data_IF_161295264532
#
_entry.id   IF_161295264532
#
_cell.length_a   1.000
_cell.length_b   1.000
_cell.length_c   1.000
_cell.angle_alpha   90.00
_cell.angle_beta   90.00
_cell.angle_gamma   90.00
#
_symmetry.space_group_name_H-M   'P 1'
#
loop_
_entity.id
_entity.type
_entity.pdbx_description
1 polymer ?
#
# COMPACT_ATOMS: atom_id res chain seq x y z
N UNK A 1 -22.05 6.14 -20.87
CA UNK A 1 -22.74 4.51 -21.37
C UNK A 1 -23.85 4.70 -21.20
N UNK A 2 -24.56 4.90 -19.97
CA UNK A 2 -25.78 4.60 -19.87
C UNK A 2 -26.53 5.94 -20.41
N UNK A 3 -26.67 6.85 -20.64
CA UNK A 3 -27.32 8.07 -21.28
C UNK A 3 -27.28 8.05 -22.63
N UNK A 4 -26.50 7.48 -23.46
CA UNK A 4 -25.97 7.14 -24.74
C UNK A 4 -27.03 6.16 -24.81
N UNK A 5 -27.18 4.98 -24.22
CA UNK A 5 -28.37 3.87 -24.40
C UNK A 5 -29.62 4.37 -24.27
N UNK A 6 -30.40 5.43 -23.14
CA UNK A 6 -31.23 5.86 -22.90
C UNK A 6 -32.09 6.77 -24.47
N UNK A 7 -30.52 7.25 -25.12
CA UNK A 7 -30.96 8.04 -25.82
C UNK A 7 -31.19 7.11 -27.35
N UNK A 8 -30.48 5.97 -27.36
CA UNK A 8 -30.71 4.61 -28.51
C UNK A 8 -32.31 4.39 -28.18
N UNK A 9 -32.56 4.18 -26.89
CA UNK A 9 -34.22 3.62 -26.70
C UNK A 9 -34.91 4.69 -27.19
N UNK A 10 -34.77 6.36 -27.00
CA UNK A 10 -35.20 6.80 -27.11
C UNK A 10 -35.67 7.23 -28.88
N UNK A 11 -34.70 7.19 -29.36
CA UNK A 11 -34.61 6.90 -30.82
C UNK A 11 -35.50 5.33 -31.68
N UNK A 12 -34.96 4.62 -30.95
CA UNK A 12 -35.82 3.32 -31.31
C UNK A 12 -37.23 3.46 -30.73
N UNK A 13 -37.55 3.97 -30.06
CA UNK A 13 -38.95 4.02 -29.63
C UNK A 13 -39.95 4.74 -30.40
N UNK A 14 -39.20 6.44 -30.87
CA UNK A 14 -40.16 7.34 -32.07
C UNK A 14 -39.66 6.13 -33.34
N UNK A 15 -38.62 5.38 -33.72
CA UNK A 15 -38.96 4.62 -35.27
C UNK A 15 -40.54 3.51 -34.98
N UNK A 16 -40.26 3.03 -33.59
CA UNK A 16 -41.60 2.03 -33.42
C UNK A 16 -43.07 2.84 -33.89
N UNK A 17 -43.06 4.03 -32.91
CA UNK A 17 -44.32 5.18 -32.81
C UNK A 17 -44.61 5.38 -34.01
N UNK A 18 -43.67 6.14 -35.21
CA UNK A 18 -43.89 6.11 -36.51
C UNK A 18 -44.42 5.44 -36.94
N UNK A 19 -43.82 3.98 -37.21
CA UNK A 19 -44.34 2.92 -37.87
C UNK A 19 -45.87 2.54 -37.21
N UNK A 20 -45.90 2.67 -35.97
CA UNK A 20 -47.30 2.46 -35.49
C UNK A 20 -48.27 3.31 -36.37
N UNK A 21 -48.28 4.72 -36.13
CA UNK A 21 -48.71 5.62 -36.95
C UNK A 21 -49.21 5.53 -38.00
N UNK A 22 -48.63 5.03 -39.17
CA UNK A 22 -48.06 4.90 -40.47
C UNK A 22 -49.16 3.77 -40.69
N UNK A 23 -49.03 2.25 -39.86
CA UNK A 23 -49.68 1.20 -39.93
C UNK A 23 -51.23 1.88 -39.06
N UNK A 24 -51.67 2.62 -38.65
CA UNK A 24 -52.82 2.84 -37.70
C UNK A 24 -53.40 3.64 -39.14
N UNK A 25 -53.00 4.68 -40.19
CA UNK A 25 -53.27 5.27 -41.13
C UNK A 25 -54.09 4.39 -42.53
N UNK A 26 -52.43 3.56 -42.53
CA UNK A 26 -53.02 2.76 -43.43
C UNK A 26 -53.89 1.74 -43.39
N UNK A 27 -54.06 1.17 -42.15
CA UNK A 27 -55.09 0.22 -41.85
C UNK A 27 -56.18 0.92 -41.84
N UNK A 28 -56.76 2.27 -41.54
CA UNK A 28 -57.94 2.70 -41.76
C UNK A 28 -58.51 3.17 -42.88
N UNK A 29 -57.71 3.09 -44.15
CA UNK A 29 -58.04 3.47 -45.26
C UNK A 29 -58.42 1.90 -45.86
N UNK A 30 -57.37 0.75 -45.57
CA UNK A 30 -58.07 -0.64 -46.03
C UNK A 30 -59.11 -1.47 -45.19
N UNK A 31 -59.05 -0.84 -43.76
CA UNK A 31 -60.53 -1.40 -42.97
C UNK A 31 -61.69 -0.84 -43.09
N UNK A 32 -61.64 0.42 -43.86
CA UNK A 32 -62.74 1.38 -44.42
C UNK A 32 -63.41 0.06 -45.80
N UNK A 33 -62.57 0.29 -46.52
CA UNK A 33 -62.76 -0.66 -47.40
C UNK A 33 -63.52 -2.09 -47.51
N UNK A 34 -62.35 -2.93 -46.36
CA UNK A 34 -62.80 -4.39 -46.04
C UNK A 34 -64.60 -4.52 -45.44
N UNK A 35 -64.51 -3.01 -44.60
CA UNK A 35 -65.66 -3.35 -43.68
C UNK A 35 -66.75 -3.52 -44.61
N UNK A 36 -66.92 -2.72 -46.17
CA UNK A 36 -67.73 -2.90 -46.98
C UNK A 36 -67.77 -4.05 -47.60
N UNK A 37 -66.74 -4.87 -48.16
CA UNK A 37 -66.42 -6.28 -48.73
C UNK A 37 -66.27 -7.51 -47.81
N UNK A 38 -66.68 -7.32 -46.64
CA UNK A 38 -66.97 -8.02 -45.62
C UNK A 38 -65.81 -9.15 -45.02
N UNK A 39 -64.70 -8.89 -45.39
CA UNK A 39 -63.81 -10.03 -45.38
C UNK A 39 -63.08 -9.32 -43.84
N UNK A 40 -63.40 -10.12 -43.00
CA UNK A 40 -63.18 -10.38 -41.40
C UNK A 40 -62.32 -10.62 -41.25
N UNK A 41 -61.54 -11.99 -42.06
CA UNK A 41 -59.96 -12.68 -41.67
C UNK A 41 -59.00 -11.23 -41.51
N UNK A 42 -59.24 -10.93 -43.10
CA UNK A 42 -57.88 -9.90 -42.59
C UNK A 42 -58.42 -8.81 -41.83
N UNK A 43 -59.30 -8.00 -41.87
CA UNK A 43 -59.04 -7.40 -40.56
C UNK A 43 -58.91 -7.56 -39.19
N UNK A 44 -58.68 -8.88 -38.37
CA UNK A 44 -58.43 -9.44 -37.59
C UNK A 44 -57.17 -9.98 -37.90
N UNK A 45 -56.16 -10.03 -39.00
CA UNK A 45 -55.23 -9.79 -38.95
C UNK A 45 -54.30 -8.38 -38.92
N UNK A 46 -54.74 -7.59 -39.21
CA UNK A 46 -54.27 -6.05 -39.24
C UNK A 46 -54.08 -5.75 -37.79
N UNK A 47 -55.23 -5.87 -36.67
CA UNK A 47 -55.84 -5.73 -35.43
C UNK A 47 -54.82 -6.34 -34.71
N UNK A 48 -54.53 -7.64 -35.00
CA UNK A 48 -53.89 -8.60 -34.07
C UNK A 48 -51.97 -8.19 -33.96
N UNK A 49 -51.94 -7.69 -35.24
CA UNK A 49 -50.69 -7.17 -35.44
C UNK A 49 -50.57 -6.13 -34.97
N UNK A 50 -50.97 -4.92 -34.99
CA UNK A 50 -51.13 -3.58 -34.52
C UNK A 50 -51.28 -3.90 -33.01
N UNK A 51 -51.59 -4.58 -32.50
CA UNK A 51 -52.17 -5.33 -30.66
C UNK A 51 -50.36 -5.74 -30.82
N UNK A 52 -49.72 -6.44 -31.01
CA UNK A 52 -48.46 -6.88 -31.26
C UNK A 52 -47.13 -6.10 -31.11
N UNK A 53 -47.65 -4.90 -31.91
CA UNK A 53 -46.84 -3.60 -32.14
C UNK A 53 -47.03 -2.83 -30.90
N UNK A 54 -47.77 -2.43 -30.33
CA UNK A 54 -48.12 -2.02 -28.93
C UNK A 54 -47.66 -2.60 -28.57
N UNK A 55 -47.73 -4.08 -27.46
CA UNK A 55 -47.27 -4.47 -26.74
C UNK A 55 -45.77 -4.34 -26.64
N UNK A 56 -44.81 -4.52 -27.85
CA UNK A 56 -43.39 -4.50 -27.97
C UNK A 56 -43.56 -3.08 -27.90
N UNK A 57 -43.83 -1.83 -28.35
CA UNK A 57 -43.46 -0.56 -28.04
C UNK A 57 -43.25 -0.69 -26.54
N UNK A 58 -44.59 -0.85 -25.37
CA UNK A 58 -44.72 -0.79 -24.28
C UNK A 58 -43.69 -1.46 -23.16
N UNK A 59 -43.36 -3.06 -23.92
CA UNK A 59 -41.83 -3.56 -23.42
C UNK A 59 -40.77 -2.58 -23.31
N UNK A 60 -40.64 -1.93 -24.52
CA UNK A 60 -39.36 -1.07 -24.58
C UNK A 60 -39.02 -0.07 -23.72
N UNK A 61 -40.90 0.65 -23.93
CA UNK A 61 -40.91 2.00 -22.62
C UNK A 61 -40.71 1.50 -21.60
N UNK A 62 -40.78 -0.15 -20.56
CA UNK A 62 -40.67 -0.40 -19.76
C UNK A 62 -39.17 -0.43 -19.47
N UNK A 63 -38.39 -1.12 -20.47
CA UNK A 63 -37.16 -1.28 -20.18
C UNK A 63 -36.44 0.16 -19.86
N UNK A 64 -36.47 0.90 -21.06
CA UNK A 64 -36.47 2.00 -20.78
C UNK A 64 -36.63 2.79 -19.41
N UNK A 65 -37.31 2.57 -18.96
CA UNK A 65 -37.79 3.88 -17.72
C UNK A 65 -36.99 2.85 -16.80
N UNK A 66 -36.59 1.75 -16.53
CA UNK A 66 -36.04 1.16 -15.84
C UNK A 66 -34.63 1.69 -15.56
N UNK A 67 -34.29 1.39 -17.08
CA UNK A 67 -32.37 2.32 -17.44
C UNK A 67 -32.62 3.73 -17.00
N UNK A 68 -33.76 4.81 -16.56
CA UNK A 68 -33.73 5.65 -16.59
C UNK A 68 -33.61 5.63 -14.98
N UNK A 69 -34.17 4.61 -14.16
CA UNK A 69 -34.16 4.62 -12.87
C UNK A 69 -32.81 4.65 -12.70
N UNK A 70 -32.23 3.35 -12.69
CA UNK A 70 -31.20 2.79 -12.02
C UNK A 70 -29.94 3.83 -12.68
N UNK A 71 -30.03 4.35 -13.60
CA UNK A 71 -28.95 5.60 -13.89
C UNK A 71 -29.64 7.03 -12.85
N UNK A 72 -30.46 7.01 -12.31
CA UNK A 72 -30.60 7.94 -11.58
C UNK A 72 -29.92 7.48 -10.24
N UNK A 73 -30.45 6.42 -9.83
CA UNK A 73 -29.93 5.91 -8.62
C UNK A 73 -28.38 5.89 -8.42
N UNK A 74 -28.13 5.37 -9.74
CA UNK A 74 -26.45 6.06 -9.68
C UNK A 74 -25.79 7.23 -9.47
N UNK A 75 -26.62 8.28 -9.54
CA UNK A 75 -26.70 9.73 -9.60
C UNK A 75 -26.32 10.14 -8.53
N UNK A 76 -27.62 9.51 -7.81
CA UNK A 76 -27.65 9.75 -6.54
C UNK A 76 -26.34 9.17 -5.54
N UNK A 77 -26.23 7.85 -5.71
CA UNK A 77 -24.72 7.38 -5.01
C UNK A 77 -23.64 8.28 -5.34
N UNK A 78 -23.44 8.40 -6.62
CA UNK A 78 -22.44 9.20 -6.85
C UNK A 78 -22.12 10.30 -6.02
N UNK A 79 -23.35 10.78 -6.05
CA UNK A 79 -23.59 12.43 -5.35
C UNK A 79 -23.17 12.10 -3.80
N UNK A 80 -23.43 11.15 -3.13
CA UNK A 80 -23.08 10.81 -1.96
C UNK A 80 -21.91 10.28 -1.59
N UNK A 81 -21.87 9.36 -2.68
CA UNK A 81 -20.23 9.37 -2.55
C UNK A 81 -18.70 10.44 -2.46
N UNK A 82 -19.55 11.68 -3.18
CA UNK A 82 -18.62 12.92 -3.50
C UNK A 82 -18.81 13.60 -1.95
N UNK A 83 -19.75 13.91 -1.64
CA UNK A 83 -20.12 14.47 0.09
C UNK A 83 -19.27 13.58 0.72
N UNK A 84 -19.19 12.54 1.13
CA UNK A 84 -18.53 11.61 1.94
C UNK A 84 -17.16 11.61 1.66
N UNK A 85 -16.60 11.83 0.58
CA UNK A 85 -15.43 12.10 0.41
C UNK A 85 -14.89 13.26 0.90
N UNK A 86 -15.83 14.59 0.69
CA UNK A 86 -15.69 15.71 0.85
C UNK A 86 -15.45 16.16 2.23
N UNK A 87 -16.73 15.60 2.42
CA UNK A 87 -16.44 15.53 4.35
C UNK A 87 -14.95 14.98 5.06
N UNK A 88 -14.38 14.01 4.30
CA UNK A 88 -13.41 13.46 5.26
C UNK A 88 -12.42 14.35 4.59
N UNK A 89 -12.09 14.70 3.64
CA UNK A 89 -10.99 15.60 3.01
C UNK A 89 -10.67 16.90 4.54
N UNK A 90 -11.09 17.47 5.27
CA UNK A 90 -10.59 18.55 6.19
C UNK A 90 -9.85 17.51 7.33
N UNK A 91 -10.52 16.19 7.45
CA UNK A 91 -10.20 15.60 8.76
C UNK A 91 -8.45 15.00 8.17
N UNK A 92 -8.51 14.49 6.88
CA UNK A 92 -7.25 14.23 6.41
C UNK A 92 -6.51 15.16 6.29
N UNK A 93 -6.55 16.36 6.07
CA UNK A 93 -5.16 17.21 5.98
C UNK A 93 -5.33 17.91 7.35
N UNK A 94 -6.10 18.05 8.46
CA UNK A 94 -5.82 18.41 9.73
C UNK A 94 -4.51 17.06 10.36
N UNK A 95 -5.06 15.77 9.87
CA UNK A 95 -4.36 14.30 10.49
C UNK A 95 -2.71 15.00 9.97
N UNK A 96 -2.98 14.91 8.86
CA UNK A 96 -1.26 15.18 7.98
C UNK A 96 -0.99 16.51 8.45
N UNK A 97 -1.57 17.42 9.04
CA UNK A 97 -0.81 18.67 9.34
C UNK A 97 0.09 18.08 11.01
N UNK A 98 -0.64 17.70 11.52
CA UNK A 98 -0.76 17.10 13.08
C UNK A 98 0.53 16.22 13.12
N UNK A 99 0.44 15.14 11.96
CA UNK A 99 1.56 13.93 11.80
C UNK A 99 2.46 14.94 11.21
N UNK A 100 2.91 15.48 10.20
CA UNK A 100 4.08 16.72 9.94
C UNK A 100 5.01 17.42 11.13
N UNK A 101 3.81 17.78 11.86
CA UNK A 101 3.97 18.61 13.03
C UNK A 101 5.20 17.85 13.76
N UNK A 102 4.58 16.60 14.41
CA UNK A 102 5.40 15.22 15.42
C UNK A 102 6.25 15.13 14.89
N UNK A 103 6.70 14.45 13.49
CA UNK A 103 7.49 14.74 12.83
C UNK A 103 8.55 15.58 13.34
N UNK A 104 8.10 16.85 12.30
CA UNK A 104 9.48 18.10 12.95
C UNK A 104 10.13 17.99 14.60
N UNK A 105 8.83 17.60 15.37
CA UNK A 105 9.26 17.96 17.01
C UNK A 105 10.03 16.70 16.98
N UNK A 106 10.06 15.43 16.85
CA UNK A 106 10.82 14.40 16.98
C UNK A 106 12.22 14.55 16.64
N UNK A 107 12.02 14.96 15.12
CA UNK A 107 13.47 15.43 14.85
C UNK A 107 14.24 16.41 15.34
N UNK A 108 13.60 17.67 15.75
CA UNK A 108 14.39 18.22 16.66
C UNK A 108 14.95 18.26 18.08
N UNK A 109 13.99 16.52 18.60
CA UNK A 109 14.64 16.24 20.09
C UNK A 109 15.50 15.27 19.16
N UNK A 110 16.54 14.87 18.25
CA UNK A 110 17.20 14.11 18.19
C UNK A 110 16.63 12.32 17.91
N UNK A 111 15.19 12.48 17.52
CA UNK A 111 14.78 11.23 17.88
C UNK A 111 15.41 10.60 15.89
N UNK A 112 16.13 9.42 16.15
CA UNK A 112 17.10 8.44 15.11
C UNK A 112 16.08 8.12 14.06
N UNK A 113 16.32 8.08 12.67
CA UNK A 113 15.16 8.07 11.58
C UNK A 113 14.35 6.60 12.09
N UNK A 114 15.57 5.39 11.75
CA UNK A 114 15.10 3.94 12.38
C UNK A 114 13.92 3.76 13.49
N UNK A 115 13.46 5.03 14.59
CA UNK A 115 12.72 4.94 15.58
C UNK A 115 11.19 5.53 14.90
N UNK A 116 11.64 6.73 13.85
CA UNK A 116 10.71 6.99 13.31
C UNK A 116 10.10 6.48 12.38
N UNK A 117 10.55 5.50 11.65
CA UNK A 117 10.15 4.80 10.73
C UNK A 117 9.12 3.46 11.72
N UNK A 118 9.84 2.74 12.58
CA UNK A 118 8.56 1.83 13.63
C UNK A 118 7.30 2.67 13.53
N UNK A 119 7.71 3.72 14.41
CA UNK A 119 6.17 4.52 14.77
C UNK A 119 5.47 4.67 13.24
N UNK A 120 5.97 5.10 12.27
CA UNK A 120 5.03 4.69 10.76
C UNK A 120 4.95 3.47 10.99
N UNK A 121 5.10 2.75 11.20
CA UNK A 121 5.01 1.59 10.30
C UNK A 121 5.49 0.85 9.31
N UNK A 122 6.98 1.55 8.80
CA UNK A 122 7.68 1.12 7.82
C UNK A 122 8.49 0.01 7.90
N UNK A 123 8.03 -0.84 7.84
CA UNK A 123 9.36 -2.06 7.60
C UNK A 123 9.79 -2.28 6.67
N UNK A 124 11.09 -1.98 6.34
CA UNK A 124 11.97 -2.73 5.48
C UNK A 124 12.32 -4.23 5.36
N UNK A 125 11.70 -4.59 4.53
CA UNK A 125 11.52 -6.31 4.67
C UNK A 125 12.86 -7.17 4.22
N UNK A 126 14.00 -6.08 3.80
CA UNK A 126 15.14 -6.73 3.34
C UNK A 126 16.25 -6.73 4.99
N UNK A 127 15.80 -5.72 5.67
CA UNK A 127 17.22 -5.81 7.00
C UNK A 127 16.80 -7.25 8.02
N UNK A 128 15.30 -7.47 7.98
CA UNK A 128 14.71 -8.66 8.83
C UNK A 128 15.59 -9.72 9.12
N UNK A 129 16.48 -9.93 7.85
CA UNK A 129 17.35 -11.02 7.94
C UNK A 129 18.72 -11.22 8.80
N UNK A 130 18.66 -10.40 9.67
CA UNK A 130 19.90 -10.45 10.77
C UNK A 130 18.95 -9.70 12.15
N UNK A 131 17.92 -8.92 11.97
CA UNK A 131 17.58 -8.01 13.18
C UNK A 131 16.82 -9.30 14.28
N UNK A 132 17.02 -10.45 14.12
CA UNK A 132 16.75 -11.64 15.27
C UNK A 132 17.78 -11.58 16.52
N UNK A 133 18.91 -11.34 16.17
CA UNK A 133 19.91 -10.94 17.10
C UNK A 133 20.20 -9.68 18.21
N UNK A 134 19.42 -9.87 19.19
CA UNK A 134 19.75 -9.09 20.38
C UNK A 134 19.63 -7.65 20.39
N UNK A 135 18.88 -7.21 21.07
CA UNK A 135 19.07 -5.92 21.94
C UNK A 135 20.36 -4.65 22.04
N UNK A 136 21.03 -4.05 21.08
CA UNK A 136 22.00 -4.08 20.54
C UNK A 136 21.75 -2.49 21.89
N UNK A 137 20.78 -1.96 22.20
CA UNK A 137 20.30 -0.28 22.26
C UNK A 137 20.57 -0.33 23.70
N UNK A 138 21.41 -1.60 24.11
CA UNK A 138 21.85 -1.32 25.72
C UNK A 138 23.28 -1.47 26.21
N UNK A 139 23.92 -1.58 24.68
CA UNK A 139 25.87 -1.96 24.96
C UNK A 139 26.53 -0.52 25.73
N UNK A 140 27.46 -1.42 26.80
CA UNK A 140 28.12 -0.20 27.76
C UNK A 140 29.03 0.44 26.47
N UNK A 141 29.79 0.02 25.03
CA UNK A 141 30.38 1.08 24.36
C UNK A 141 29.58 2.30 24.11
N UNK A 142 28.24 2.52 24.43
CA UNK A 142 27.66 4.15 23.99
C UNK A 142 27.78 4.84 25.31
N UNK A 143 28.74 4.21 26.39
CA UNK A 143 28.95 5.46 26.97
C UNK A 143 30.36 5.88 26.77
N UNK A 144 30.84 6.64 26.14
CA UNK A 144 32.11 7.78 26.47
C UNK A 144 32.87 7.72 27.90
N UNK A 145 32.10 7.65 28.44
CA UNK A 145 32.88 7.58 30.06
C UNK A 145 33.44 5.84 30.75
N UNK A 146 33.06 4.68 29.72
CA UNK A 146 33.49 3.19 30.04
C UNK A 146 34.46 3.25 28.50
N UNK A 147 35.22 3.94 28.02
CA UNK A 147 36.41 4.20 27.02
C UNK A 147 37.24 4.40 27.85
N UNK A 148 38.31 3.48 27.53
CA UNK A 148 40.20 3.76 27.74
C UNK A 148 40.37 4.64 26.81
N UNK A 149 41.12 6.02 27.26
CA UNK A 149 41.48 6.89 25.96
C UNK A 149 39.99 7.75 26.02
N UNK A 150 39.00 7.76 25.99
CA UNK A 150 37.80 8.90 25.72
C UNK A 150 37.31 8.61 23.91
N UNK A 151 37.81 7.96 23.09
CA UNK A 151 38.10 7.59 21.89
C UNK A 151 37.59 5.95 21.53
N UNK A 152 36.59 5.74 20.70
CA UNK A 152 36.27 4.61 19.96
C UNK A 152 37.34 4.36 18.42
N UNK A 153 38.48 3.28 18.24
CA UNK A 153 38.86 3.02 17.46
C UNK A 153 38.28 1.83 16.67
N UNK A 154 37.98 1.91 15.68
CA UNK A 154 37.83 0.79 14.42
C UNK A 154 38.70 -0.52 14.28
N UNK A 155 38.92 -1.39 14.33
CA UNK A 155 39.94 -2.17 13.49
C UNK A 155 39.35 -3.57 12.67
N UNK A 156 40.05 -3.19 11.45
CA UNK A 156 39.17 -4.27 10.61
C UNK A 156 40.13 -5.67 10.94
N UNK A 157 39.33 -6.77 11.18
CA UNK A 157 39.49 -8.15 11.20
C UNK A 157 39.76 -8.89 10.01
N UNK A 158 40.98 -9.23 9.15
CA UNK A 158 40.60 -10.19 8.12
C UNK A 158 40.44 -11.58 8.24
N UNK A 159 40.11 -12.39 7.71
CA UNK A 159 39.54 -14.17 7.34
C UNK A 159 40.19 -14.09 6.32
N UNK A 160 41.05 -14.82 6.55
CA UNK A 160 42.10 -15.44 5.60
C UNK A 160 42.17 -17.43 5.71
N UNK A 161 43.14 -18.11 4.25
CA UNK A 161 42.91 -19.35 4.45
C UNK A 161 43.88 -19.77 5.55
N UNK A 162 44.65 -18.88 6.41
CA UNK A 162 45.66 -19.19 7.34
C UNK A 162 45.25 -18.90 8.78
N UNK A 163 44.22 -18.46 8.68
CA UNK A 163 43.34 -17.78 10.21
C UNK A 163 42.91 -16.33 9.77
N UNK A 164 42.21 -16.28 10.95
CA UNK A 164 41.78 -14.68 11.63
C UNK A 164 43.23 -13.32 11.96
N UNK A 165 42.89 -11.84 11.26
CA UNK A 165 43.95 -11.49 12.54
C UNK A 165 43.78 -9.83 11.78
N UNK A 166 44.67 -8.97 12.25
CA UNK A 166 44.48 -7.61 11.78
C UNK A 166 45.41 -7.08 10.84
N UNK A 167 46.53 -8.03 10.63
CA UNK A 167 47.21 -7.84 9.34
C UNK A 167 48.59 -9.22 9.00
N UNK A 168 48.82 -9.29 7.86
CA UNK A 168 49.64 -9.81 7.41
C UNK A 168 50.79 -9.71 7.84
N UNK A 169 52.18 -10.20 8.21
CA UNK A 169 51.71 -11.87 8.54
C UNK A 169 50.62 -12.84 9.58
N UNK A 170 50.30 -11.34 10.43
CA UNK A 170 49.57 -11.98 11.85
C UNK A 170 48.26 -13.01 11.63
N UNK A 171 47.86 -13.21 10.25
CA UNK A 171 46.60 -13.89 10.22
C UNK A 171 46.56 -15.17 10.46
N UNK A 172 47.35 -15.42 12.08
CA UNK A 172 47.09 -17.17 12.20
C UNK A 172 46.46 -17.84 13.44
N UNK A 173 45.55 -16.96 13.62
CA UNK A 173 44.29 -17.62 14.78
C UNK A 173 43.02 -18.39 14.10
N UNK A 174 43.02 -19.61 14.80
CA UNK A 174 41.79 -20.80 14.30
C UNK A 174 40.46 -19.88 14.70
N UNK A 175 40.28 -19.22 15.70
CA UNK A 175 39.22 -18.48 16.03
C UNK A 175 39.21 -17.12 16.60
N UNK A 176 38.07 -16.33 15.74
CA UNK A 176 37.97 -14.74 16.69
C UNK A 176 38.29 -15.46 18.32
N UNK A 177 37.86 -15.59 19.34
CA UNK A 177 38.16 -16.17 20.36
C UNK A 177 39.54 -16.13 20.74
N UNK A 178 40.36 -16.72 20.09
CA UNK A 178 41.86 -16.90 20.16
C UNK A 178 42.51 -15.75 19.95
N UNK A 179 42.17 -14.80 18.83
CA UNK A 179 42.68 -13.60 18.49
C UNK A 179 42.34 -12.66 19.55
N UNK A 180 41.29 -12.37 20.21
CA UNK A 180 40.77 -11.44 21.03
C UNK A 180 41.92 -12.14 22.43
N UNK A 181 42.08 -13.01 22.69
CA UNK A 181 42.52 -13.74 23.82
C UNK A 181 44.10 -13.77 23.73
N UNK A 182 45.11 -13.55 22.35
CA UNK A 182 46.32 -13.05 22.43
C UNK A 182 46.03 -11.79 22.94
N UNK A 183 45.27 -11.01 22.19
CA UNK A 183 45.23 -9.29 22.33
C UNK A 183 44.98 -8.71 23.79
N UNK A 184 44.27 -9.44 24.78
CA UNK A 184 44.19 -9.57 25.91
C UNK A 184 45.76 -9.01 26.28
N UNK A 185 46.75 -9.83 26.15
CA UNK A 185 47.99 -10.07 26.42
C UNK A 185 49.12 -9.09 25.67
N UNK A 186 48.60 -8.65 24.43
CA UNK A 186 49.69 -8.44 23.60
C UNK A 186 48.90 -6.94 23.80
N UNK A 187 49.81 -6.15 22.97
CA UNK A 187 49.57 -4.56 22.42
C UNK A 187 49.00 -4.46 21.53
N UNK A 188 47.77 -3.82 20.98
CA UNK A 188 47.63 -3.52 19.56
C UNK A 188 48.52 -2.58 18.85
N UNK A 189 49.22 -1.83 19.16
CA UNK A 189 50.07 -0.79 18.84
C UNK A 189 51.12 -1.79 17.11
N UNK A 190 50.91 -3.15 17.41
CA UNK A 190 51.89 -3.38 16.10
C UNK A 190 51.07 -3.05 15.23
N UNK A 191 49.67 -2.94 15.15
CA UNK A 191 49.16 -3.04 13.77
C UNK A 191 48.64 -1.50 14.14
N UNK A 192 48.46 -0.75 14.74
CA UNK A 192 47.80 0.52 14.69
C UNK A 192 48.67 1.34 15.94
N UNK A 193 49.78 2.47 15.71
CA UNK A 193 50.12 3.41 16.48
C UNK A 193 48.88 4.32 17.70
N UNK A 194 48.01 3.68 16.79
CA UNK A 194 46.55 4.91 17.84
C UNK A 194 46.06 3.71 18.97
N UNK A 195 46.14 2.42 18.70
CA UNK A 195 45.63 1.43 19.71
C UNK A 195 46.87 0.87 20.50
N UNK A 196 47.53 2.23 21.30
CA UNK A 196 48.44 1.54 22.83
C UNK A 196 47.56 0.64 23.33
N UNK A 197 46.31 0.05 23.42
CA UNK A 197 45.77 -0.48 24.34
C UNK A 197 45.38 -2.12 24.05
N UNK A 198 45.17 -2.57 25.01
CA UNK A 198 45.10 -4.19 25.12
C UNK A 198 43.53 -4.12 25.32
N UNK A 199 43.03 -5.61 24.52
CA UNK A 199 41.57 -6.19 24.49
C UNK A 199 41.51 -6.77 26.48
N UNK A 200 41.30 -6.19 26.83
CA UNK A 200 41.52 -6.43 28.51
C UNK A 200 40.29 -7.04 28.84
N UNK A 201 39.39 -6.07 28.96
CA UNK A 201 37.89 -6.19 29.66
C UNK A 201 37.10 -6.74 28.44
N UNK A 202 36.10 -7.52 28.15
CA UNK A 202 35.41 -8.26 27.69
C UNK A 202 34.05 -7.38 28.51
N UNK A 203 32.81 -6.69 27.25
CA UNK A 203 31.69 -6.54 27.71
C UNK A 203 30.69 -7.76 28.83
N UNK A 204 30.59 -7.22 29.96
CA UNK A 204 29.88 -8.26 30.65
C UNK A 204 30.87 -9.27 31.36
N UNK A 205 32.10 -8.63 31.22
CA UNK A 205 33.28 -9.79 32.21
C UNK A 205 33.09 -9.31 34.09
N UNK A 206 32.85 -10.59 34.75
CA UNK A 206 33.06 -9.67 36.08
C UNK A 206 34.31 -8.66 36.28
N UNK A 207 33.56 -8.03 36.94
CA UNK A 207 35.27 -6.95 37.51
C UNK A 207 36.48 -7.74 37.72
N UNK A 208 37.70 -7.09 37.87
CA UNK A 208 38.81 -7.73 38.32
C UNK A 208 38.63 -7.95 40.08
N UNK A 209 38.95 -8.80 40.28
CA UNK A 209 38.89 -9.73 41.52
C UNK A 209 39.56 -8.59 42.58
N UNK A 210 39.56 -8.82 43.69
CA UNK A 210 40.48 -8.07 44.20
C UNK A 210 42.13 -8.82 44.43
N UNK A 211 43.04 -8.29 44.23
CA UNK A 211 44.43 -8.80 44.15
C UNK A 211 44.71 -9.77 45.21
N UNK A 212 45.51 -10.90 45.09
CA UNK A 212 45.87 -11.70 46.02
C UNK A 212 46.20 -11.39 47.19
N UNK A 213 46.14 -11.34 48.58
CA UNK A 213 47.01 -10.99 49.26
C UNK A 213 48.23 -11.18 49.30
N UNK A 214 48.88 -10.71 49.10
CA UNK A 214 50.65 -10.86 49.30
C UNK A 214 50.87 -11.22 50.91
N UNK A 215 51.16 -12.89 50.90
CA UNK A 215 51.49 -13.43 52.46
C UNK A 215 52.55 -13.27 52.56
#
# INVERSE_FOLDING_TARGET
MKRTAIEAFNETIKIFEEQGQTQEKCSKEYLERFRREGNEKEMQRILLNSERLKSRIAEIHESRTKLEQELRTQALDNREIDKRMNSLKPDLMQLRKIRDQYLVWLTQKGARQKKINEWLGIKNETEDQYALMEDEDDLPHHEERTWVDGDTKHCVIYRTATGLGFAEPYNLYGSLKELVLHYQHTSLVQHNDALTVTLAHPVRAPGPGPPPATR
#
